data_IF_384883308557
#
_entry.id   IF_384883308557
#
_cell.length_a   1.000
_cell.length_b   1.000
_cell.length_c   1.000
_cell.angle_alpha   90.00
_cell.angle_beta   90.00
_cell.angle_gamma   90.00
#
_symmetry.space_group_name_H-M   'P 1'
#
loop_
_entity.id
_entity.type
_entity.pdbx_description
1 polymer ?
#
# COMPACT_ATOMS: atom_id res chain seq x y z
N UNK A 1 23.90 -32.25 12.52
CA UNK A 1 23.58 -30.64 12.46
C UNK A 1 24.21 -29.87 11.38
N UNK A 2 23.98 -28.99 10.98
CA UNK A 2 25.17 -28.46 10.55
C UNK A 2 25.35 -27.48 11.38
N UNK A 3 26.68 -26.52 11.60
CA UNK A 3 26.90 -25.64 12.39
C UNK A 3 26.35 -24.44 12.27
N UNK A 4 25.45 -23.40 13.44
CA UNK A 4 25.14 -22.68 12.65
C UNK A 4 25.72 -21.17 12.31
N UNK A 5 27.08 -21.32 12.13
CA UNK A 5 28.13 -20.32 12.08
C UNK A 5 28.40 -20.59 10.55
N UNK A 6 28.42 -21.84 10.00
CA UNK A 6 28.20 -22.14 8.68
C UNK A 6 26.69 -21.98 8.32
N UNK A 7 26.06 -22.00 8.57
CA UNK A 7 24.38 -21.40 7.83
C UNK A 7 24.62 -19.91 8.08
N UNK A 8 25.44 -19.37 8.86
CA UNK A 8 25.48 -17.80 8.47
C UNK A 8 26.11 -17.39 7.79
N UNK A 9 27.14 -17.93 7.41
CA UNK A 9 28.39 -17.62 6.55
C UNK A 9 27.56 -18.26 5.21
N UNK A 10 27.20 -19.09 5.11
CA UNK A 10 26.84 -19.38 3.61
C UNK A 10 25.64 -18.41 3.00
N UNK A 11 24.70 -18.29 4.16
CA UNK A 11 23.43 -17.46 3.73
C UNK A 11 23.70 -15.73 3.87
N UNK A 12 25.21 -15.01 4.67
CA UNK A 12 25.67 -14.02 3.90
C UNK A 12 24.85 -13.27 6.04
N UNK A 13 23.87 -14.11 6.76
CA UNK A 13 23.49 -13.67 8.15
C UNK A 13 24.79 -13.29 9.01
N UNK A 14 24.71 -12.03 9.19
CA UNK A 14 25.32 -11.07 10.40
C UNK A 14 24.12 -10.93 11.41
N UNK A 15 24.85 -11.43 12.79
CA UNK A 15 24.57 -11.55 13.86
C UNK A 15 25.17 -11.98 14.95
N UNK A 16 24.90 -12.10 16.52
CA UNK A 16 25.25 -12.87 17.51
C UNK A 16 23.97 -13.00 18.56
N UNK A 17 22.97 -12.41 17.93
CA UNK A 17 21.85 -12.06 19.01
C UNK A 17 21.39 -13.63 19.34
N UNK A 18 21.16 -13.98 20.72
CA UNK A 18 20.48 -15.36 21.35
C UNK A 18 19.32 -15.81 20.55
N UNK A 19 18.12 -14.94 20.47
CA UNK A 19 17.21 -14.83 19.10
C UNK A 19 17.27 -15.24 17.98
N UNK A 20 17.98 -14.35 17.26
CA UNK A 20 18.03 -14.57 15.78
C UNK A 20 18.85 -16.42 16.19
N UNK A 21 19.96 -16.34 16.64
CA UNK A 21 20.51 -17.89 16.77
C UNK A 21 19.52 -19.16 16.72
N UNK A 22 18.71 -18.75 17.90
CA UNK A 22 17.78 -19.66 18.14
C UNK A 22 16.69 -20.26 16.77
N UNK A 23 16.41 -19.04 16.05
CA UNK A 23 15.25 -19.04 15.08
C UNK A 23 16.11 -19.71 14.10
N UNK A 24 17.37 -19.49 13.66
CA UNK A 24 18.21 -20.49 12.89
C UNK A 24 18.47 -21.51 13.14
N UNK A 25 18.69 -22.09 14.19
CA UNK A 25 18.39 -23.53 14.84
C UNK A 25 17.53 -24.35 14.58
N UNK A 26 15.75 -23.36 14.70
CA UNK A 26 14.84 -23.98 14.50
C UNK A 26 14.27 -24.13 13.03
N UNK A 27 14.96 -23.25 11.98
CA UNK A 27 15.22 -23.30 10.74
C UNK A 27 15.94 -24.52 10.26
N UNK A 28 17.13 -24.89 10.61
CA UNK A 28 17.57 -26.40 10.24
C UNK A 28 16.89 -27.27 11.01
N UNK A 29 16.59 -27.26 11.94
CA UNK A 29 15.80 -28.61 12.84
C UNK A 29 14.64 -29.14 11.64
N UNK A 30 13.56 -28.01 11.77
CA UNK A 30 12.77 -28.40 10.59
C UNK A 30 13.12 -28.30 8.98
N UNK A 31 14.09 -28.08 8.33
CA UNK A 31 14.68 -28.69 7.41
C UNK A 31 14.08 -29.82 6.84
N UNK A 32 14.77 -30.68 7.41
CA UNK A 32 14.39 -32.30 7.21
C UNK A 32 13.17 -32.61 6.59
N UNK A 33 12.07 -32.13 7.51
CA UNK A 33 10.83 -32.18 7.12
C UNK A 33 9.90 -31.87 6.48
N UNK A 34 8.90 -32.29 5.91
CA UNK A 34 7.93 -31.26 5.31
C UNK A 34 6.92 -30.26 6.00
N UNK A 35 6.94 -30.32 7.12
CA UNK A 35 5.81 -30.11 7.67
C UNK A 35 6.02 -27.93 7.29
N UNK A 36 4.44 -27.55 7.29
CA UNK A 36 4.89 -25.80 7.35
C UNK A 36 5.51 -24.85 8.34
N UNK A 37 5.66 -24.01 7.85
CA UNK A 37 6.28 -23.35 8.36
C UNK A 37 6.59 -22.01 8.23
N UNK A 38 5.67 -21.47 9.81
CA UNK A 38 5.33 -19.63 9.62
C UNK A 38 6.52 -18.81 10.15
N UNK A 39 7.02 -17.74 9.43
CA UNK A 39 8.02 -17.20 10.10
C UNK A 39 7.71 -15.47 10.04
N UNK A 40 7.36 -15.03 11.23
CA UNK A 40 6.85 -13.97 11.91
C UNK A 40 7.98 -12.85 12.05
N UNK A 41 7.66 -11.56 12.26
CA UNK A 41 8.48 -10.60 12.50
C UNK A 41 8.32 -9.55 11.39
N UNK A 42 8.51 -8.26 12.05
CA UNK A 42 8.25 -7.20 11.54
C UNK A 42 8.93 -6.81 10.26
N UNK A 43 8.50 -5.99 9.18
CA UNK A 43 8.97 -5.54 7.76
C UNK A 43 10.70 -5.29 7.98
N UNK A 44 11.74 -5.98 6.95
CA UNK A 44 12.58 -5.36 6.75
C UNK A 44 13.68 -6.60 7.57
N UNK A 45 13.27 -7.15 8.31
CA UNK A 45 14.15 -7.98 9.51
C UNK A 45 14.89 -9.55 8.70
N UNK A 46 14.73 -9.29 7.49
CA UNK A 46 15.45 -10.58 6.68
C UNK A 46 14.44 -11.71 6.71
N UNK A 47 13.02 -11.64 6.82
CA UNK A 47 12.58 -12.84 6.66
C UNK A 47 12.73 -14.32 5.79
N UNK A 48 13.22 -13.26 4.22
CA UNK A 48 13.21 -14.05 3.53
C UNK A 48 14.33 -15.01 3.54
N UNK A 49 15.48 -15.13 4.22
CA UNK A 49 16.71 -16.01 4.54
C UNK A 49 16.03 -17.17 5.15
N UNK A 50 15.66 -17.28 5.92
CA UNK A 50 14.61 -18.88 6.99
C UNK A 50 13.99 -19.38 5.43
N UNK A 51 13.10 -19.18 4.58
CA UNK A 51 12.87 -20.25 3.41
C UNK A 51 13.99 -21.00 2.94
N UNK A 52 14.99 -19.60 2.44
CA UNK A 52 15.76 -20.28 1.78
C UNK A 52 16.73 -21.34 2.47
N UNK A 53 17.31 -20.54 3.67
CA UNK A 53 17.91 -22.19 4.54
C UNK A 53 16.99 -23.36 4.53
N UNK A 54 15.60 -23.07 5.02
CA UNK A 54 14.77 -24.19 4.87
C UNK A 54 15.03 -25.41 3.75
N UNK A 55 14.71 -24.54 2.87
CA UNK A 55 14.94 -25.50 1.26
C UNK A 55 16.43 -26.08 1.08
N UNK A 56 17.33 -25.34 1.18
CA UNK A 56 18.58 -25.28 1.20
C UNK A 56 19.17 -26.93 1.95
N UNK A 57 18.43 -26.76 3.37
CA UNK A 57 19.07 -27.85 4.34
C UNK A 57 17.92 -29.52 4.01
N UNK A 58 16.70 -28.81 2.60
CA UNK A 58 15.74 -29.81 2.94
C UNK A 58 15.91 -30.92 1.92
N UNK A 59 15.28 -32.52 1.96
CA UNK A 59 15.17 -33.31 1.41
C UNK A 59 14.68 -33.00 -0.56
N UNK A 60 14.07 -31.72 -0.31
CA UNK A 60 14.06 -30.98 -1.48
C UNK A 60 14.82 -29.91 -2.16
N UNK A 61 16.36 -30.09 -1.34
CA UNK A 61 17.42 -28.92 -2.34
C UNK A 61 17.85 -28.98 -3.91
N UNK A 62 17.15 -29.66 -4.22
CA UNK A 62 17.59 -29.96 -5.82
C UNK A 62 16.20 -29.92 -6.30
N UNK A 63 14.66 -29.54 -5.99
CA UNK A 63 13.82 -29.23 -6.47
C UNK A 63 13.69 -27.78 -6.49
N UNK A 64 12.42 -27.39 -7.44
CA UNK A 64 12.03 -25.84 -7.47
C UNK A 64 12.31 -25.05 -6.43
N UNK A 65 12.70 -24.25 -5.97
CA UNK A 65 12.38 -23.06 -4.97
C UNK A 65 11.47 -21.67 -5.79
N UNK A 66 10.17 -21.78 -5.68
CA UNK A 66 9.60 -20.40 -5.73
C UNK A 66 9.08 -19.71 -4.74
N UNK A 67 9.62 -18.06 -4.60
CA UNK A 67 9.42 -17.26 -3.76
C UNK A 67 8.09 -16.36 -4.54
N UNK A 68 6.80 -16.24 -3.55
CA UNK A 68 5.96 -15.20 -4.41
C UNK A 68 5.66 -14.20 -2.83
N UNK A 69 5.63 -13.04 -3.42
CA UNK A 69 4.87 -11.89 -2.45
C UNK A 69 3.91 -11.78 -2.91
N UNK A 70 2.69 -12.35 -1.74
CA UNK A 70 1.25 -11.96 -1.72
C UNK A 70 1.23 -10.72 -1.82
N UNK A 71 1.80 -9.74 -1.05
CA UNK A 71 0.94 -8.13 -0.95
C UNK A 71 1.47 -7.69 -2.80
N UNK A 72 2.27 -8.11 -2.90
CA UNK A 72 2.70 -7.42 -4.80
C UNK A 72 1.62 -7.76 -5.48
N UNK A 73 1.15 -8.90 -5.33
CA UNK A 73 0.14 -9.32 -6.48
C UNK A 73 -1.29 -8.91 -6.34
N UNK A 74 -1.82 -8.19 -7.27
CA UNK A 74 -3.06 -7.61 -7.26
C UNK A 74 -4.25 -8.61 -6.48
N UNK A 75 -4.78 -8.92 -6.10
CA UNK A 75 -6.15 -9.45 -5.26
C UNK A 75 -7.36 -10.26 -6.64
N UNK A 76 -7.42 -9.58 -7.82
CA UNK A 76 -8.01 -9.59 -9.05
C UNK A 76 -7.27 -10.86 -9.75
N UNK A 77 -5.89 -11.22 -9.49
CA UNK A 77 -5.01 -12.04 -10.49
C UNK A 77 -4.14 -12.67 -9.40
N UNK A 78 -4.56 -12.78 -7.75
CA UNK A 78 -3.74 -13.67 -7.17
C UNK A 78 -3.87 -14.90 -7.44
N UNK A 79 -5.43 -15.29 -7.42
CA UNK A 79 -6.01 -16.80 -7.68
C UNK A 79 -5.02 -17.24 -9.06
N UNK A 80 -5.12 -16.41 -9.79
CA UNK A 80 -4.61 -16.84 -11.17
C UNK A 80 -3.17 -16.81 -11.58
N UNK A 81 -2.37 -16.71 -10.73
CA UNK A 81 -0.80 -16.82 -10.53
C UNK A 81 -0.42 -17.63 -9.57
N UNK A 82 -1.35 -17.75 -8.30
CA UNK A 82 -0.65 -18.91 -7.29
C UNK A 82 -1.62 -20.17 -8.02
N UNK A 83 -2.68 -20.46 -8.95
CA UNK A 83 -3.13 -21.98 -9.04
C UNK A 83 -2.93 -21.99 -10.53
N UNK A 84 -2.99 -20.81 -11.35
CA UNK A 84 -3.29 -21.22 -13.04
C UNK A 84 -4.32 -20.59 -13.24
N UNK A 85 -4.82 -20.81 -14.46
CA UNK A 85 -5.85 -20.44 -15.40
C UNK A 85 -5.75 -21.13 -16.50
N UNK A 86 -7.29 -21.66 -17.06
CA UNK A 86 -7.67 -22.20 -18.03
C UNK A 86 -7.63 -21.01 -19.02
N UNK A 87 -7.61 -21.08 -20.51
CA UNK A 87 -8.18 -20.42 -21.56
C UNK A 87 -9.87 -20.10 -21.52
N UNK A 88 -10.09 -18.16 -21.56
CA UNK A 88 -11.13 -17.93 -21.14
C UNK A 88 -11.93 -17.96 -19.77
N UNK A 89 -11.02 -18.08 -18.88
CA UNK A 89 -11.54 -18.02 -17.65
C UNK A 89 -11.43 -16.74 -16.82
N UNK A 90 -11.13 -15.72 -17.93
CA UNK A 90 -11.47 -14.53 -17.66
C UNK A 90 -11.43 -13.29 -19.16
N UNK A 91 -11.95 -11.61 -18.97
CA UNK A 91 -11.60 -11.21 -20.18
C UNK A 91 -9.76 -11.46 -20.13
N UNK A 92 -9.32 -11.56 -21.11
CA UNK A 92 -7.93 -11.51 -21.25
C UNK A 92 -7.28 -12.87 -21.23
N UNK A 93 -7.90 -13.94 -21.04
CA UNK A 93 -7.17 -14.91 -20.82
C UNK A 93 -7.04 -15.75 -22.10
N UNK A 94 -6.37 -15.48 -22.90
CA UNK A 94 -6.00 -15.96 -24.56
C UNK A 94 -5.62 -17.75 -24.46
N UNK A 95 -4.89 -17.94 -23.37
CA UNK A 95 -4.51 -19.32 -23.86
C UNK A 95 -4.40 -19.74 -21.64
N UNK A 96 -4.30 -21.30 -21.79
CA UNK A 96 -4.16 -21.77 -20.52
C UNK A 96 -2.44 -21.55 -20.12
N UNK A 97 -2.77 -21.29 -18.97
CA UNK A 97 -1.26 -20.63 -17.90
C UNK A 97 -1.23 -21.58 -16.58
N UNK A 98 0.23 -21.84 -16.40
CA UNK A 98 -0.07 -23.02 -14.68
C UNK A 98 0.51 -22.01 -14.02
N UNK A 99 -0.16 -22.07 -12.96
CA UNK A 99 0.10 -21.24 -11.57
C UNK A 99 1.60 -22.28 -11.08
N UNK A 100 1.85 -20.90 -9.71
CA UNK A 100 3.20 -21.27 -8.88
C UNK A 100 2.85 -22.85 -8.35
N UNK A 101 1.93 -23.30 -7.94
CA UNK A 101 1.59 -24.33 -7.17
C UNK A 101 1.83 -25.83 -7.99
N UNK A 102 1.44 -25.42 -9.48
CA UNK A 102 2.02 -26.80 -10.32
C UNK A 102 3.37 -26.51 -10.54
N UNK A 103 4.49 -24.94 -10.84
CA UNK A 103 5.64 -25.23 -10.99
C UNK A 103 6.55 -25.58 -9.98
N UNK A 104 6.08 -25.15 -8.73
CA UNK A 104 6.64 -25.88 -7.19
C UNK A 104 6.77 -27.20 -7.40
N UNK A 105 5.77 -28.26 -7.68
CA UNK A 105 5.52 -29.35 -7.51
C UNK A 105 7.11 -29.99 -7.44
N UNK A 106 7.08 -30.58 -6.60
CA UNK A 106 8.22 -31.73 -6.03
C UNK A 106 9.23 -30.77 -4.85
N UNK A 107 9.33 -29.45 -5.12
CA UNK A 107 9.76 -28.33 -4.50
C UNK A 107 9.59 -27.85 -3.14
N UNK A 108 9.71 -26.52 -3.24
CA UNK A 108 8.85 -25.77 -2.12
C UNK A 108 8.42 -24.09 -2.36
N UNK A 109 7.54 -23.83 -2.30
CA UNK A 109 7.12 -22.73 -2.11
C UNK A 109 6.76 -21.79 -1.09
N UNK A 110 7.69 -20.27 -1.26
CA UNK A 110 7.59 -19.56 0.05
C UNK A 110 6.35 -18.45 -0.09
N UNK A 111 5.25 -18.22 0.27
CA UNK A 111 4.91 -17.06 0.27
C UNK A 111 5.14 -15.55 1.57
N UNK A 112 5.73 -14.95 1.03
CA UNK A 112 5.68 -13.69 1.84
C UNK A 112 4.65 -12.93 1.97
N UNK A 113 4.43 -11.81 2.95
CA UNK A 113 2.78 -11.24 3.57
C UNK A 113 1.38 -12.12 3.31
N UNK A 114 1.72 -13.35 3.78
CA UNK A 114 0.90 -14.05 3.39
C UNK A 114 -0.95 -13.68 4.37
N UNK A 115 -0.60 -12.61 5.13
CA UNK A 115 -1.70 -11.80 5.86
C UNK A 115 -2.16 -10.94 5.03
N UNK A 116 -2.03 -10.36 3.63
CA UNK A 116 -2.59 -9.44 2.80
C UNK A 116 -3.30 -10.94 1.85
N UNK A 117 -3.11 -11.92 1.90
CA UNK A 117 -4.27 -12.69 1.01
C UNK A 117 -5.43 -12.57 1.26
N UNK A 118 -6.84 -12.33 0.09
CA UNK A 118 -7.53 -12.57 0.21
C UNK A 118 -8.44 -13.64 0.84
N UNK A 119 -9.54 -13.65 1.55
CA UNK A 119 -10.49 -14.71 2.13
C UNK A 119 -10.60 -15.92 0.94
N UNK A 120 -11.24 -15.56 0.06
CA UNK A 120 -11.40 -16.24 -0.85
C UNK A 120 -9.98 -17.42 -1.64
N UNK A 121 -8.80 -16.71 -1.60
CA UNK A 121 -7.94 -16.93 -1.92
C UNK A 121 -6.83 -17.90 -1.11
N UNK A 122 -7.40 -17.40 0.45
CA UNK A 122 -6.88 -18.55 1.64
C UNK A 122 -7.87 -19.76 2.02
N UNK A 123 -8.83 -19.97 1.56
CA UNK A 123 -9.81 -21.11 1.60
C UNK A 123 -9.15 -21.75 0.21
N UNK A 124 -8.50 -21.26 -1.29
CA UNK A 124 -7.87 -22.40 -1.68
C UNK A 124 -7.07 -22.86 -1.34
N UNK A 125 -5.96 -21.63 -0.58
CA UNK A 125 -4.55 -22.05 -0.04
C UNK A 125 -4.80 -23.47 1.33
N UNK A 126 -5.93 -23.46 2.27
CA UNK A 126 -6.08 -24.53 3.11
C UNK A 126 -5.99 -25.48 2.23
N UNK A 127 -7.18 -25.77 1.20
CA UNK A 127 -7.20 -26.98 1.10
C UNK A 127 -5.61 -27.77 -0.23
N UNK A 128 -4.92 -26.46 -0.57
CA UNK A 128 -3.53 -26.95 -0.88
C UNK A 128 -2.44 -27.65 0.40
N UNK A 129 -2.94 -27.15 1.47
CA UNK A 129 -2.09 -27.64 3.16
C UNK A 129 -2.85 -29.24 3.21
N UNK A 130 -3.42 -28.71 3.14
CA UNK A 130 -4.93 -30.04 3.78
C UNK A 130 -4.50 -31.25 2.49
N UNK A 131 -4.99 -31.07 1.60
CA UNK A 131 -4.94 -32.75 0.77
C UNK A 131 -3.80 -32.35 -0.60
N UNK A 132 -3.06 -31.57 -0.80
CA UNK A 132 -2.72 -31.27 -1.83
C UNK A 132 -3.32 -31.20 -2.97
N UNK A 133 -3.89 -30.20 -3.08
CA UNK A 133 -4.80 -30.14 -4.19
C UNK A 133 -5.25 -28.95 -4.79
N UNK A 134 -5.54 -28.55 -5.72
CA UNK A 134 -6.24 -27.60 -6.25
C UNK A 134 -6.71 -27.16 -7.52
N UNK A 135 -7.70 -26.26 -8.13
CA UNK A 135 -8.20 -26.03 -9.15
C UNK A 135 -7.68 -24.70 -9.44
N UNK A 136 -8.14 -25.03 -11.00
CA UNK A 136 -7.33 -23.65 -11.95
C UNK A 136 -8.59 -22.53 -11.89
N UNK A 137 -8.46 -21.32 -12.27
CA UNK A 137 -9.43 -20.54 -12.39
C UNK A 137 -9.80 -21.00 -13.98
N UNK A 138 -11.65 -20.70 -13.82
CA UNK A 138 -12.24 -21.14 -15.06
C UNK A 138 -12.32 -22.93 -14.97
N UNK A 139 -11.52 -23.92 -14.37
CA UNK A 139 -11.87 -25.31 -14.72
C UNK A 139 -12.60 -25.65 -13.37
N UNK A 140 -12.95 -27.40 -13.56
CA UNK A 140 -13.77 -28.40 -12.41
C UNK A 140 -12.80 -29.18 -12.20
N UNK A 141 -11.27 -29.33 -12.90
CA UNK A 141 -10.86 -30.45 -12.85
C UNK A 141 -9.76 -30.35 -11.97
N UNK A 142 -9.62 -31.47 -10.47
CA UNK A 142 -8.87 -31.08 -9.29
C UNK A 142 -7.20 -31.13 -9.82
N UNK A 143 -6.64 -31.09 -9.43
CA UNK A 143 -4.71 -31.10 -9.38
C UNK A 143 -4.26 -31.13 -8.11
N UNK A 144 -3.06 -32.14 -8.27
CA UNK A 144 -2.53 -32.43 -7.18
C UNK A 144 -1.15 -31.74 -7.06
N UNK A 145 -0.63 -31.31 -6.10
CA UNK A 145 0.66 -30.94 -5.92
C UNK A 145 1.23 -31.85 -4.78
N UNK A 146 2.61 -31.88 -4.41
CA UNK A 146 3.66 -31.98 -3.57
C UNK A 146 4.65 -31.55 -3.47
N UNK A 147 4.09 -30.32 -2.58
CA UNK A 147 4.75 -28.38 -2.85
C UNK A 147 4.92 -28.43 -1.04
N UNK A 148 6.05 -28.10 -0.51
CA UNK A 148 6.35 -27.59 0.70
C UNK A 148 6.28 -25.88 0.97
N UNK A 149 5.38 -25.62 1.46
CA UNK A 149 4.72 -24.33 2.18
C UNK A 149 5.79 -24.03 3.12
N UNK A 150 5.93 -23.06 3.02
CA UNK A 150 7.02 -21.75 3.75
C UNK A 150 6.07 -20.57 3.78
N UNK A 151 5.43 -20.07 5.27
CA UNK A 151 5.30 -18.56 4.85
C UNK A 151 5.35 -17.62 5.75
N UNK A 152 5.21 -16.39 5.10
CA UNK A 152 5.91 -15.68 5.94
C UNK A 152 4.84 -14.04 5.96
N UNK A 153 4.84 -13.85 7.68
CA UNK A 153 4.14 -12.14 7.63
C UNK A 153 4.42 -10.99 8.71
N UNK A 154 4.30 -9.55 8.10
CA UNK A 154 4.50 -8.86 9.31
C UNK A 154 3.44 -8.58 9.92
N UNK A 155 2.15 -9.13 9.70
CA UNK A 155 1.06 -8.86 10.36
C UNK A 155 0.90 -9.78 11.69
N UNK A 156 0.23 -8.66 12.77
CA UNK A 156 -0.49 -9.91 13.84
C UNK A 156 -1.09 -10.50 13.29
N UNK A 157 -1.04 -11.91 13.58
CA UNK A 157 -1.87 -12.82 12.91
C UNK A 157 -3.28 -12.92 14.29
N UNK A 158 -3.35 -13.02 15.26
CA UNK A 158 -4.33 -12.91 16.44
C UNK A 158 -4.96 -11.69 16.01
N UNK A 159 -4.90 -10.34 15.77
CA UNK A 159 -5.53 -9.60 15.43
C UNK A 159 -6.02 -9.50 13.98
N UNK A 160 -5.47 -10.21 12.87
CA UNK A 160 -5.95 -10.13 11.60
C UNK A 160 -7.19 -11.24 11.47
N UNK A 161 -7.51 -12.42 12.83
CA UNK A 161 -8.09 -13.22 12.53
C UNK A 161 -9.26 -12.78 13.36
N UNK A 162 -9.22 -11.89 14.65
CA UNK A 162 -10.02 -11.32 15.29
C UNK A 162 -11.14 -10.19 14.36
N UNK A 163 -10.67 -9.56 13.34
CA UNK A 163 -11.16 -8.53 12.88
C UNK A 163 -11.46 -9.29 11.48
N UNK A 164 -11.45 -10.84 11.20
CA UNK A 164 -12.11 -11.48 10.15
C UNK A 164 -11.17 -11.10 8.56
N UNK A 165 -10.29 -10.70 9.16
CA UNK A 165 -9.17 -10.64 7.67
C UNK A 165 -8.02 -11.54 7.32
N UNK A 166 -8.42 -13.01 8.64
CA UNK A 166 -7.48 -14.21 8.12
C UNK A 166 -8.39 -14.78 8.69
N UNK A 167 -8.39 -16.04 8.11
CA UNK A 167 -9.21 -17.22 8.23
C UNK A 167 -8.11 -17.84 9.60
N UNK A 168 -8.87 -18.32 10.79
CA UNK A 168 -8.58 -19.12 12.00
C UNK A 168 -8.08 -20.73 11.34
N UNK A 169 -8.25 -21.71 10.95
CA UNK A 169 -8.14 -22.77 10.39
C UNK A 169 -7.13 -22.69 9.49
N UNK A 170 -6.52 -21.73 8.64
CA UNK A 170 -5.16 -21.63 7.65
C UNK A 170 -4.21 -21.29 8.57
N UNK A 171 -4.60 -20.51 9.53
CA UNK A 171 -3.07 -19.89 10.71
C UNK A 171 -2.65 -21.15 11.05
N UNK A 172 -3.86 -22.12 11.90
CA UNK A 172 -3.20 -23.22 12.71
C UNK A 172 -2.81 -24.20 11.89
N UNK A 173 -2.84 -24.59 10.55
CA UNK A 173 -2.24 -25.16 9.23
C UNK A 173 -1.49 -24.71 8.82
N UNK A 174 -0.83 -23.33 8.67
CA UNK A 174 0.38 -22.71 8.06
C UNK A 174 1.24 -22.63 9.48
N UNK A 175 1.02 -22.20 10.62
CA UNK A 175 2.00 -22.13 12.00
C UNK A 175 2.28 -23.44 12.88
N UNK A 176 2.43 -24.69 12.03
CA UNK A 176 2.80 -25.68 12.63
C UNK A 176 4.17 -25.79 13.53
N UNK A 177 4.97 -25.23 13.06
CA UNK A 177 6.01 -24.47 13.30
C UNK A 177 5.97 -23.14 13.02
N UNK A 178 6.27 -22.49 14.14
CA UNK A 178 6.42 -20.74 13.68
C UNK A 178 8.02 -20.42 14.72
N UNK A 179 8.25 -19.34 13.29
CA UNK A 179 9.80 -19.07 13.58
C UNK A 179 9.90 -17.42 14.06
N UNK A 180 9.86 -16.85 14.86
CA UNK A 180 10.09 -15.32 15.15
C UNK A 180 11.06 -15.02 15.28
N UNK A 181 11.43 -13.90 13.96
CA UNK A 181 12.79 -13.30 13.89
C UNK A 181 12.49 -11.82 14.59
N UNK A 182 13.49 -11.38 15.29
CA UNK A 182 13.43 -10.38 16.41
C UNK A 182 13.85 -9.06 15.70
N UNK A 183 13.10 -8.09 15.99
CA UNK A 183 13.27 -6.68 15.20
C UNK A 183 15.14 -6.22 15.60
N UNK A 184 15.36 -5.16 14.89
CA UNK A 184 16.80 -4.85 15.05
C UNK A 184 16.73 -4.12 16.56
N UNK A 185 16.09 -3.40 17.10
CA UNK A 185 16.15 -2.74 18.24
C UNK A 185 16.34 -3.77 19.56
N UNK A 186 15.92 -4.84 19.14
CA UNK A 186 15.53 -6.29 20.26
C UNK A 186 17.59 -6.64 19.92
N UNK A 187 18.17 -6.42 19.03
CA UNK A 187 19.85 -7.12 18.98
C UNK A 187 20.85 -6.07 18.85
N UNK A 188 20.76 -5.23 20.06
CA UNK A 188 21.62 -3.71 19.41
C UNK A 188 22.75 -3.61 19.41
N UNK A 189 24.08 -5.28 19.68
CA UNK A 189 25.13 -5.60 19.63
C UNK A 189 25.11 -6.16 17.74
N UNK A 190 24.30 -6.27 17.30
CA UNK A 190 24.02 -6.62 15.71
C UNK A 190 24.34 -5.37 14.91
N UNK A 191 24.04 -4.44 15.32
CA UNK A 191 23.69 -3.19 14.75
C UNK A 191 24.67 -2.23 14.30
N UNK A 192 25.91 -2.26 15.19
CA UNK A 192 27.03 -2.09 14.25
C UNK A 192 28.00 -2.71 12.97
N UNK A 193 27.40 -3.89 13.83
CA UNK A 193 27.98 -5.30 12.72
C UNK A 193 27.48 -5.01 10.80
N UNK A 194 26.22 -5.05 11.61
CA UNK A 194 25.23 -4.77 10.22
C UNK A 194 25.93 -3.43 9.28
N UNK A 195 25.87 -2.37 10.08
CA UNK A 195 26.12 -1.61 9.21
C UNK A 195 27.68 -1.04 8.50
N UNK A 196 28.39 -1.96 9.41
CA UNK A 196 30.30 -1.78 9.01
C UNK A 196 30.23 -2.94 7.70
N UNK A 197 29.35 -3.59 7.36
CA UNK A 197 29.20 -4.98 6.27
C UNK A 197 28.46 -4.03 5.31
N UNK A 198 27.54 -3.54 5.54
CA UNK A 198 26.58 -2.31 4.45
C UNK A 198 27.47 -1.64 3.88
N UNK A 199 28.35 -1.07 4.55
CA UNK A 199 29.52 0.35 4.16
C UNK A 199 30.34 -0.76 3.63
N UNK A 200 30.74 -1.82 3.76
CA UNK A 200 32.51 -2.54 3.40
C UNK A 200 31.62 -3.17 2.00
N UNK A 201 29.98 -4.10 1.70
CA UNK A 201 30.15 -3.97 0.59
C UNK A 201 29.69 -3.13 -0.27
N UNK A 202 29.47 -2.03 -0.08
CA UNK A 202 29.06 -0.62 -0.59
C UNK A 202 30.32 -0.40 -1.69
N UNK A 203 31.02 0.02 -0.14
CA UNK A 203 32.59 0.19 -0.57
C UNK A 203 33.36 -0.72 -1.97
N UNK A 204 33.34 -1.91 -1.58
CA UNK A 204 33.87 -2.62 -2.31
C UNK A 204 32.88 -3.17 -3.40
N UNK A 205 31.55 -2.67 -3.92
CA UNK A 205 31.03 -2.69 -4.95
C UNK A 205 31.16 -1.42 -5.94
N UNK A 206 31.30 -0.39 -5.68
CA UNK A 206 31.98 0.94 -6.29
C UNK A 206 33.30 1.52 -6.09
N UNK A 207 34.02 0.78 -5.76
CA UNK A 207 35.72 0.73 -5.63
C UNK A 207 35.82 2.02 -4.67
N UNK A 208 34.79 2.84 -3.50
CA UNK A 208 35.08 3.43 -2.76
C UNK A 208 35.75 3.40 -1.72
N UNK A 209 36.59 3.77 -1.07
CA UNK A 209 36.56 3.89 0.39
C UNK A 209 35.62 3.58 1.92
N UNK A 210 35.72 2.95 2.18
CA UNK A 210 34.91 2.40 3.56
C UNK A 210 34.34 3.73 4.15
N UNK A 211 33.46 3.87 4.60
CA UNK A 211 32.88 5.03 5.84
C UNK A 211 33.22 4.21 7.00
N UNK A 212 33.80 5.00 8.27
CA UNK A 212 33.90 4.76 9.81
C UNK A 212 32.88 5.25 10.21
N UNK A 213 32.40 5.08 11.27
CA UNK A 213 31.61 5.46 12.70
C UNK A 213 32.44 6.24 13.58
N UNK A 214 32.67 6.99 14.21
CA UNK A 214 32.95 7.57 15.47
C UNK A 214 32.46 7.46 16.74
N UNK A 215 32.51 6.93 18.10
CA UNK A 215 32.08 6.32 19.22
C UNK A 215 30.99 6.97 19.43
N UNK A 216 30.55 8.33 19.29
CA UNK A 216 29.05 8.97 19.36
C UNK A 216 28.60 8.49 18.24
N UNK A 217 28.17 8.89 16.95
CA UNK A 217 27.72 8.22 16.15
C UNK A 217 27.11 6.55 16.37
N UNK A 218 28.31 5.64 16.48
CA UNK A 218 27.92 4.09 16.86
C UNK A 218 26.69 4.24 17.93
N UNK A 219 26.94 5.29 18.91
CA UNK A 219 26.12 5.27 20.27
C UNK A 219 24.64 5.47 19.42
N UNK A 220 25.14 6.69 18.91
CA UNK A 220 23.54 7.16 18.19
C UNK A 220 22.75 5.96 17.57
N UNK A 221 23.66 5.15 16.67
CA UNK A 221 23.23 4.27 15.76
C UNK A 221 22.99 2.81 16.18
N UNK A 222 23.34 2.62 17.53
CA UNK A 222 22.31 1.59 18.34
C UNK A 222 21.80 1.67 19.27
N UNK A 223 21.60 3.11 19.59
CA UNK A 223 20.18 3.46 20.36
C UNK A 223 18.83 3.83 19.26
N UNK A 224 18.99 3.92 17.85
CA UNK A 224 18.01 4.24 17.05
C UNK A 224 17.19 3.05 16.76
N UNK A 225 15.75 3.25 16.99
CA UNK A 225 14.51 2.82 16.80
C UNK A 225 14.93 1.28 15.64
N UNK A 226 14.78 1.92 14.72
CA UNK A 226 15.23 1.22 13.43
C UNK A 226 13.97 0.74 12.63
N UNK A 227 12.69 1.53 12.93
CA UNK A 227 11.36 0.67 12.31
C UNK A 227 11.24 0.71 11.52
N UNK A 228 11.91 0.62 10.25
CA UNK A 228 12.38 -0.43 9.26
C UNK A 228 13.36 -1.37 8.93
N UNK A 229 13.93 -1.63 9.92
CA UNK A 229 14.67 -2.62 10.69
C UNK A 229 16.08 -2.91 9.57
N UNK A 230 16.82 -3.93 9.08
CA UNK A 230 18.00 -4.32 8.39
C UNK A 230 17.63 -3.61 7.18
N UNK A 231 16.28 -3.03 6.69
CA UNK A 231 16.50 -2.46 5.16
C UNK A 231 16.87 -0.88 5.41
N UNK A 232 16.53 -0.56 6.24
CA UNK A 232 16.42 1.09 6.54
C UNK A 232 17.50 1.15 7.02
N UNK A 233 18.17 -0.06 7.77
CA UNK A 233 19.92 0.84 8.37
C UNK A 233 20.71 0.40 7.40
N UNK A 234 20.52 -0.80 5.78
CA UNK A 234 21.08 -0.53 4.67
C UNK A 234 20.99 0.59 3.84
N UNK A 235 19.67 1.20 4.07
CA UNK A 235 19.47 2.61 2.86
C UNK A 235 20.47 3.65 3.59
N UNK A 236 20.46 3.72 5.22
CA UNK A 236 21.11 4.90 5.42
C UNK A 236 22.86 4.41 5.30
N UNK A 237 23.11 3.63 5.44
CA UNK A 237 24.59 3.06 5.45
C UNK A 237 25.07 3.42 3.42
N UNK A 238 23.98 3.30 2.79
CA UNK A 238 24.04 3.20 1.50
C UNK A 238 24.08 4.46 1.12
N UNK A 239 23.20 5.08 1.38
CA UNK A 239 23.26 6.92 1.41
C UNK A 239 24.36 7.97 2.21
N UNK A 240 25.03 7.08 2.88
CA UNK A 240 25.98 8.17 3.58
C UNK A 240 26.71 7.49 3.17
N UNK A 241 27.71 6.36 2.42
CA UNK A 241 28.46 5.72 1.50
C UNK A 241 28.79 6.87 0.06
N UNK A 242 27.46 7.02 0.08
CA UNK A 242 27.33 7.93 -1.47
C UNK A 242 27.62 9.62 -1.50
N UNK A 243 26.78 9.94 -0.60
CA UNK A 243 27.04 11.21 -0.75
C UNK A 243 27.91 12.19 0.40
N UNK A 244 28.42 11.23 1.13
CA UNK A 244 29.74 11.86 2.37
C UNK A 244 30.85 11.72 1.15
N UNK A 245 31.35 12.91 1.84
CA UNK A 245 33.29 12.95 1.02
C UNK A 245 33.79 12.44 1.73
N UNK A 246 33.76 13.16 3.41
CA UNK A 246 34.71 12.52 4.56
C UNK A 246 34.42 11.16 4.48
N UNK A 247 35.03 10.09 5.11
CA UNK A 247 35.07 8.76 5.44
C UNK A 247 34.95 8.48 6.85
N UNK A 248 35.03 9.52 7.72
CA UNK A 248 34.74 9.83 9.66
C UNK A 248 34.09 10.46 9.67
N UNK A 249 32.43 9.45 10.06
CA UNK A 249 30.60 9.82 10.13
C UNK A 249 30.97 10.15 11.49
N UNK A 250 30.39 11.65 11.84
CA UNK A 250 30.30 11.88 13.42
C UNK A 250 28.86 11.72 13.28
N UNK A 251 28.33 11.75 14.90
CA UNK A 251 26.77 11.54 15.49
C UNK A 251 25.92 12.71 14.67
N UNK A 252 26.70 14.15 14.34
CA UNK A 252 25.70 15.00 14.04
C UNK A 252 25.79 14.65 12.13
N UNK A 253 26.80 14.48 11.41
CA UNK A 253 26.33 14.08 10.36
C UNK A 253 25.16 12.71 10.36
N UNK A 254 25.40 11.98 10.75
CA UNK A 254 24.62 10.31 11.36
C UNK A 254 22.94 10.98 11.43
N UNK A 255 23.39 12.01 12.32
CA UNK A 255 21.80 12.39 12.62
C UNK A 255 21.01 13.03 11.33
N UNK A 256 21.38 14.09 10.16
CA UNK A 256 21.22 14.27 8.89
C UNK A 256 20.76 12.76 8.25
N UNK A 257 20.51 12.08 8.40
CA UNK A 257 19.91 11.00 7.24
C UNK A 257 19.42 9.99 8.54
N UNK A 258 18.85 10.35 9.23
CA UNK A 258 18.18 9.60 10.56
C UNK A 258 16.98 9.86 10.41
N UNK A 259 15.59 9.95 9.93
CA UNK A 259 14.39 10.42 10.15
C UNK A 259 14.32 11.26 11.34
N UNK A 260 13.99 12.11 11.65
CA UNK A 260 13.06 12.24 12.95
C UNK A 260 12.21 11.64 13.58
N UNK A 261 12.42 10.90 14.76
CA UNK A 261 11.37 9.56 15.15
C UNK A 261 10.55 11.20 16.17
N UNK A 262 10.93 12.35 16.29
CA UNK A 262 10.00 13.09 17.38
C UNK A 262 9.21 14.18 16.35
N UNK A 263 9.47 14.03 14.92
CA UNK A 263 7.90 14.29 14.20
C UNK A 263 7.24 13.59 13.33
N UNK A 264 6.70 13.05 15.10
CA UNK A 264 5.06 12.65 14.70
C UNK A 264 4.18 13.35 14.38
N UNK A 265 4.46 13.00 13.21
CA UNK A 265 2.75 13.44 12.41
C UNK A 265 2.26 13.63 13.28
N UNK A 266 1.10 14.70 14.01
CA UNK A 266 0.46 14.80 15.00
C UNK A 266 -0.71 13.67 15.04
N UNK A 267 -0.38 13.04 16.25
CA UNK A 267 -0.80 11.45 16.38
C UNK A 267 -2.58 12.12 15.98
N UNK A 268 -2.73 11.16 15.37
CA UNK A 268 -4.19 10.77 15.24
C UNK A 268 -4.91 10.70 16.36
N UNK A 269 -5.21 10.80 17.58
CA UNK A 269 -6.16 9.76 18.58
C UNK A 269 -6.45 8.85 17.65
N UNK A 270 -6.18 7.63 18.17
CA UNK A 270 -6.76 6.95 17.51
C UNK A 270 -8.42 6.83 18.20
N UNK A 271 -8.75 7.32 17.46
CA UNK A 271 -10.67 7.53 17.33
C UNK A 271 -11.19 6.34 17.21
N UNK A 272 -11.81 5.66 18.21
CA UNK A 272 -12.70 4.20 18.19
C UNK A 272 -13.45 4.18 16.16
N UNK A 273 -13.18 3.01 15.74
CA UNK A 273 -14.33 3.13 14.28
C UNK A 273 -13.83 3.51 13.31
N UNK A 274 -12.99 3.43 12.74
CA UNK A 274 -13.21 4.29 11.17
C UNK A 274 -14.70 3.51 10.44
N UNK A 275 -15.47 4.32 10.41
CA UNK A 275 -16.60 4.38 9.64
C UNK A 275 -16.62 4.93 8.38
N UNK A 276 -17.20 4.38 7.72
CA UNK A 276 -17.56 4.53 6.25
C UNK A 276 -17.47 5.70 5.89
N UNK A 277 -17.51 6.90 7.07
CA UNK A 277 -17.80 8.53 6.69
C UNK A 277 -16.61 9.15 6.64
N UNK A 278 -15.29 8.97 6.53
CA UNK A 278 -14.09 9.77 7.06
C UNK A 278 -13.51 9.58 5.38
N UNK A 279 -13.63 8.55 4.05
CA UNK A 279 -13.82 8.76 3.06
C UNK A 279 -14.59 9.74 2.24
N UNK A 280 -16.28 9.81 2.81
CA UNK A 280 -16.88 10.52 2.21
C UNK A 280 -16.72 11.89 2.72
N UNK A 281 -16.25 12.52 3.94
CA UNK A 281 -15.53 13.70 4.32
C UNK A 281 -13.71 13.84 3.36
N UNK A 282 -13.22 13.28 2.69
CA UNK A 282 -12.10 13.36 2.12
C UNK A 282 -12.48 14.10 0.56
N UNK A 283 -13.56 13.32 0.41
CA UNK A 283 -14.43 13.50 -1.09
C UNK A 283 -14.95 14.75 -1.09
N UNK A 284 -15.71 14.60 0.30
CA UNK A 284 -16.40 16.39 0.01
C UNK A 284 -15.52 17.49 0.02
N UNK A 285 -14.49 17.70 0.64
CA UNK A 285 -13.43 18.23 0.89
C UNK A 285 -12.56 18.80 -0.75
N UNK A 286 -12.51 17.40 -1.06
CA UNK A 286 -12.11 17.68 -2.89
C UNK A 286 -13.14 17.96 -3.67
N UNK A 287 -14.55 17.72 -3.41
CA UNK A 287 -15.46 18.29 -4.51
C UNK A 287 -15.53 19.96 -3.94
N UNK A 288 -15.69 20.10 -2.54
CA UNK A 288 -15.60 21.66 -2.54
C UNK A 288 -14.42 22.65 -3.11
N UNK A 289 -13.28 22.36 -3.01
CA UNK A 289 -11.93 22.68 -3.66
C UNK A 289 -12.20 22.78 -5.35
N UNK A 290 -12.83 21.34 -5.74
CA UNK A 290 -13.15 21.61 -7.48
C UNK A 290 -14.22 22.43 -7.49
N UNK A 291 -15.36 22.56 -6.81
CA UNK A 291 -16.12 23.55 -6.91
C UNK A 291 -15.78 24.96 -6.72
N UNK A 292 -15.10 25.90 -6.07
CA UNK A 292 -14.63 26.83 -5.54
C UNK A 292 -13.40 27.02 -7.04
N UNK A 293 -12.97 26.38 -7.63
CA UNK A 293 -12.44 26.41 -8.66
C UNK A 293 -12.94 26.88 -9.73
N UNK A 294 -13.88 25.53 -9.87
CA UNK A 294 -15.19 26.14 -11.37
C UNK A 294 -15.73 27.38 -11.20
N UNK A 295 -16.09 27.72 -10.06
CA UNK A 295 -16.97 28.70 -9.50
C UNK A 295 -15.47 30.03 -10.06
N UNK A 296 -14.51 30.31 -9.51
CA UNK A 296 -13.62 31.53 -9.97
C UNK A 296 -13.09 30.81 -11.83
N UNK A 297 -13.17 29.70 -12.46
CA UNK A 297 -12.81 29.89 -13.56
C UNK A 297 -14.14 30.69 -14.29
N UNK A 298 -15.32 30.50 -13.96
CA UNK A 298 -16.75 30.63 -14.68
C UNK A 298 -16.84 32.30 -13.98
N UNK A 299 -16.22 32.76 -12.91
CA UNK A 299 -16.04 34.59 -12.85
C UNK A 299 -14.88 35.01 -13.83
N UNK A 300 -14.20 34.62 -13.60
CA UNK A 300 -12.77 34.64 -14.44
C UNK A 300 -13.41 34.69 -16.23
N UNK A 301 -13.93 33.71 -16.90
CA UNK A 301 -14.54 33.97 -18.26
C UNK A 301 -15.53 34.76 -17.97
N UNK A 302 -16.13 35.16 -17.24
CA UNK A 302 -17.30 36.09 -17.51
C UNK A 302 -16.54 37.28 -17.29
N UNK A 303 -15.62 38.54 -16.29
CA UNK A 303 -14.56 39.28 -16.74
C UNK A 303 -14.27 39.57 -17.75
N UNK A 304 -13.24 37.86 -18.37
CA UNK A 304 -13.01 38.36 -19.86
C UNK A 304 -13.81 38.73 -20.82
N UNK A 305 -15.12 38.25 -20.51
CA UNK A 305 -15.95 38.51 -22.01
C UNK A 305 -16.90 39.88 -21.67
N UNK A 306 -16.81 40.30 -20.55
CA UNK A 306 -17.28 41.71 -20.16
C UNK A 306 -16.31 42.43 -20.75
N UNK A 307 -15.28 42.40 -20.83
CA UNK A 307 -13.73 43.00 -21.27
C UNK A 307 -13.71 42.77 -22.39
N UNK A 308 -13.98 41.86 -23.71
CA UNK A 308 -14.30 41.84 -25.15
C UNK A 308 -15.12 42.18 -25.41
N UNK A 309 -16.01 42.55 -25.27
CA UNK A 309 -17.67 43.05 -25.47
C UNK A 309 -17.45 44.63 -24.81
N UNK A 310 -17.46 45.15 -24.30
CA UNK A 310 -17.18 46.24 -23.65
C UNK A 310 -15.94 47.62 -24.21
N UNK A 311 -14.80 46.86 -24.51
CA UNK A 311 -13.64 47.79 -24.96
C UNK A 311 -13.33 49.09 -23.69
N UNK A 312 -13.32 49.04 -22.80
CA UNK A 312 -13.39 49.93 -22.12
C UNK A 312 -13.21 49.65 -20.54
N UNK A 313 -11.67 49.46 -20.37
CA UNK A 313 -11.20 48.76 -18.98
C UNK A 313 -11.73 49.47 -17.87
N UNK A 314 -11.53 50.59 -17.82
CA UNK A 314 -12.01 51.34 -16.44
C UNK A 314 -13.41 50.94 -16.00
N UNK A 315 -14.50 50.74 -17.02
CA UNK A 315 -15.55 50.98 -16.51
C UNK A 315 -16.21 49.52 -15.84
N UNK A 316 -15.51 48.03 -16.68
CA UNK A 316 -15.41 46.86 -16.00
C UNK A 316 -14.90 46.68 -15.19
N UNK A 317 -13.76 47.31 -14.55
CA UNK A 317 -13.08 47.47 -13.46
C UNK A 317 -13.88 48.32 -12.35
N UNK A 318 -14.54 48.87 -12.63
CA UNK A 318 -15.56 49.26 -11.47
C UNK A 318 -16.76 48.52 -11.21
N UNK A 319 -17.49 47.82 -12.21
CA UNK A 319 -18.50 47.41 -11.81
C UNK A 319 -18.40 45.74 -11.43
N UNK A 320 -16.73 45.36 -11.34
CA UNK A 320 -16.43 44.12 -10.91
C UNK A 320 -15.18 44.14 -9.75
N UNK A 321 -15.19 45.03 -9.25
CA UNK A 321 -14.34 45.07 -7.93
C UNK A 321 -14.86 43.93 -6.97
N UNK A 322 -15.97 43.61 -6.61
CA UNK A 322 -16.31 42.34 -5.61
C UNK A 322 -15.44 41.51 -6.05
N UNK A 323 -15.46 40.97 -7.77
CA UNK A 323 -15.33 39.97 -8.07
C UNK A 323 -13.78 39.75 -8.38
N UNK A 324 -12.88 41.08 -8.31
CA UNK A 324 -11.55 41.13 -8.69
C UNK A 324 -10.70 40.78 -7.54
N UNK A 325 -11.54 41.67 -6.35
CA UNK A 325 -11.40 41.04 -4.88
C UNK A 325 -11.40 39.77 -4.62
N UNK A 326 -12.22 39.04 -4.94
CA UNK A 326 -12.33 38.05 -4.45
C UNK A 326 -11.61 36.47 -4.94
N UNK A 327 -11.28 37.33 -6.45
CA UNK A 327 -10.23 36.50 -7.60
C UNK A 327 -8.77 36.33 -6.98
N UNK A 328 -8.29 38.07 -6.92
CA UNK A 328 -6.82 38.22 -6.55
C UNK A 328 -6.39 38.74 -5.19
N UNK A 329 -7.52 38.49 -4.60
CA UNK A 329 -7.39 39.19 -2.92
C UNK A 329 -7.04 40.83 -3.00
N UNK A 330 -6.70 41.01 -1.65
CA UNK A 330 -6.28 42.89 -1.24
C UNK A 330 -5.01 43.29 -2.38
N UNK A 331 -5.11 44.07 -3.10
CA UNK A 331 -3.78 44.31 -3.95
C UNK A 331 -2.68 45.15 -2.85
N UNK A 332 -3.37 45.47 -1.65
CA UNK A 332 -2.49 46.29 -0.63
C UNK A 332 -1.51 45.07 0.27
N UNK A 333 -2.12 43.71 0.29
CA UNK A 333 -0.93 42.72 1.17
C UNK A 333 0.31 41.80 -0.18
N UNK A 334 0.57 42.77 -1.27
CA UNK A 334 1.79 41.61 -1.71
C UNK A 334 2.87 42.39 -1.68
N UNK A 335 3.49 42.71 -0.41
CA UNK A 335 5.03 42.94 -0.05
C UNK A 335 5.61 42.00 0.91
N UNK A 336 6.48 41.29 0.13
CA UNK A 336 7.57 40.63 0.87
C UNK A 336 7.39 39.25 1.74
N UNK A 337 7.77 37.83 1.44
CA UNK A 337 8.03 36.63 1.64
C UNK A 337 8.51 36.27 3.00
N UNK A 338 7.83 37.04 4.04
CA UNK A 338 8.35 36.61 5.28
C UNK A 338 7.60 35.07 5.94
N UNK A 339 8.52 34.11 6.55
CA UNK A 339 7.36 33.17 7.25
C UNK A 339 6.58 33.78 8.65
N UNK A 340 5.42 34.12 8.52
CA UNK A 340 4.87 34.32 9.47
C UNK A 340 4.24 33.22 10.59
N UNK A 341 4.77 33.80 11.50
CA UNK A 341 4.58 33.06 12.88
C UNK A 341 3.20 32.61 13.00
N UNK A 342 2.77 31.21 13.54
CA UNK A 342 1.00 31.03 13.77
C UNK A 342 1.09 32.02 15.53
N UNK A 343 0.02 32.38 14.86
CA UNK A 343 -0.63 33.23 16.73
C UNK A 343 -1.43 32.16 16.89
N UNK A 344 -1.22 31.11 18.05
CA UNK A 344 -2.12 30.48 19.50
C UNK A 344 -2.96 31.70 19.96
N UNK A 345 -4.23 31.22 19.49
CA UNK A 345 -5.59 32.17 19.79
C UNK A 345 -5.62 30.77 21.53
N UNK A 346 -5.57 31.44 22.42
CA UNK A 346 -6.01 30.96 24.24
C UNK A 346 -7.40 30.35 23.98
N UNK A 347 -7.86 29.15 24.03
CA UNK A 347 -9.11 28.82 24.22
C UNK A 347 -9.34 28.91 25.82
N UNK A 348 -10.27 29.98 26.25
CA UNK A 348 -10.61 29.80 27.55
C UNK A 348 -11.82 28.36 28.05
N UNK A 349 -11.70 27.97 29.48
CA UNK A 349 -12.49 26.80 29.53
C UNK A 349 -14.17 26.91 29.83
N UNK A 350 -14.58 26.33 29.03
CA UNK A 350 -16.01 26.63 29.67
C UNK A 350 -16.64 25.65 30.57
N UNK A 351 -17.02 25.89 32.04
CA UNK A 351 -17.39 25.27 32.62
C UNK A 351 -18.76 25.00 32.57
N UNK A 352 -18.84 23.57 33.18
CA UNK A 352 -19.99 22.09 33.21
C UNK A 352 -21.36 23.21 33.65
N UNK A 353 -22.34 22.67 33.37
CA UNK A 353 -23.32 22.25 34.34
C UNK A 353 -24.79 22.21 33.18
N UNK A 354 -25.72 20.67 33.64
CA UNK A 354 -26.54 20.58 32.24
C UNK A 354 -28.17 20.43 32.53
N UNK A 355 -28.62 20.65 31.19
CA UNK A 355 -30.06 20.78 31.38
C UNK A 355 -30.72 19.66 30.78
N UNK A 356 -31.30 18.68 30.69
CA UNK A 356 -32.37 17.74 30.09
C UNK A 356 -33.17 18.63 29.66
N UNK A 357 -33.71 18.49 28.26
CA UNK A 357 -35.09 18.79 27.91
C UNK A 357 -35.29 17.71 26.63
N UNK A 358 -36.01 17.04 26.71
CA UNK A 358 -36.43 16.15 25.98
C UNK A 358 -37.99 16.90 25.06
N UNK A 359 -37.94 17.07 24.04
CA UNK A 359 -38.71 17.83 23.12
C UNK A 359 -38.88 16.98 21.41
N UNK A 360 -39.88 16.23 21.19
CA UNK A 360 -40.30 15.58 19.89
C UNK A 360 -40.45 16.36 19.58
N UNK A 361 -39.51 16.34 18.35
CA UNK A 361 -40.27 16.78 17.00
C UNK A 361 -40.68 15.60 15.85
N UNK A 362 -42.11 15.90 15.08
CA UNK A 362 -42.09 15.05 14.03
C UNK A 362 -41.28 15.43 13.29
N UNK A 363 -41.16 14.65 12.28
CA UNK A 363 -40.50 14.91 10.65
C UNK A 363 -41.21 14.56 10.01
N UNK A 364 -41.43 15.69 9.93
CA UNK A 364 -42.70 16.31 8.19
C UNK A 364 -41.49 16.04 7.41
N UNK A 365 -42.00 14.87 6.06
CA UNK A 365 -41.64 14.92 4.88
C UNK A 365 -40.71 16.17 4.28
N UNK A 366 -39.61 16.04 3.91
CA UNK A 366 -38.62 17.08 3.15
C UNK A 366 -38.53 16.06 2.25
N UNK A 367 -39.11 16.61 0.97
CA UNK A 367 -38.91 15.63 -0.70
C UNK A 367 -37.61 15.37 -0.81
N UNK A 368 -37.39 14.22 -1.85
CA UNK A 368 -36.68 13.03 -2.17
C UNK A 368 -36.24 14.30 -2.90
N UNK A 369 -34.73 14.83 -2.75
CA UNK A 369 -33.66 15.05 -4.09
C UNK A 369 -33.26 13.91 -4.96
N UNK A 370 -33.55 14.10 -6.21
CA UNK A 370 -33.56 13.18 -6.55
C UNK A 370 -31.89 13.21 -7.16
N UNK A 371 -31.65 11.75 -6.82
CA UNK A 371 -29.74 11.35 -7.09
C UNK A 371 -30.04 11.05 -8.10
N UNK A 372 -29.47 11.48 -9.15
CA UNK A 372 -29.17 11.66 -10.09
C UNK A 372 -28.35 10.80 -10.71
N UNK A 373 -28.22 9.21 -10.87
CA UNK A 373 -27.11 8.60 -11.05
C UNK A 373 -26.08 8.78 -12.43
N UNK A 374 -24.99 8.42 -12.45
CA UNK A 374 -24.29 8.72 -13.46
C UNK A 374 -24.49 7.86 -14.79
N UNK A 375 -25.51 6.86 -14.66
CA UNK A 375 -26.53 6.22 -15.67
C UNK A 375 -27.61 7.09 -16.19
N UNK A 376 -27.91 7.89 -15.02
CA UNK A 376 -29.08 8.52 -15.64
C UNK A 376 -28.73 9.84 -16.12
N UNK A 377 -27.66 10.48 -16.14
CA UNK A 377 -26.57 11.44 -17.04
C UNK A 377 -26.48 11.05 -18.45
N UNK A 378 -25.87 10.00 -18.64
CA UNK A 378 -25.43 9.38 -19.57
C UNK A 378 -26.50 8.90 -20.26
N UNK A 379 -27.93 8.57 -20.00
CA UNK A 379 -28.83 8.16 -20.78
C UNK A 379 -29.45 9.54 -21.28
N UNK A 380 -30.00 10.31 -20.31
CA UNK A 380 -29.90 12.02 -21.03
C UNK A 380 -29.22 12.51 -21.89
N UNK A 381 -27.79 12.23 -22.05
CA UNK A 381 -26.71 12.65 -22.58
C UNK A 381 -27.12 12.34 -24.25
N UNK A 382 -27.45 10.40 -24.04
CA UNK A 382 -27.56 9.84 -25.39
C UNK A 382 -28.85 10.44 -26.17
N UNK A 383 -29.89 10.94 -25.54
CA UNK A 383 -30.97 10.89 -25.65
C UNK A 383 -30.97 12.79 -26.69
N UNK A 384 -30.15 13.36 -25.67
CA UNK A 384 -30.26 14.41 -26.69
C UNK A 384 -29.49 15.03 -27.71
N UNK A 385 -28.43 13.90 -27.76
CA UNK A 385 -27.66 13.80 -29.35
C UNK A 385 -28.23 12.79 -30.13
N UNK A 386 -29.29 12.29 -29.60
CA UNK A 386 -29.90 11.48 -30.29
C UNK A 386 -30.82 12.50 -31.64
N UNK A 387 -31.64 12.99 -30.50
CA UNK A 387 -32.38 14.27 -30.83
C UNK A 387 -31.99 14.95 -31.88
N UNK A 388 -31.05 15.57 -31.68
CA UNK A 388 -29.77 16.58 -32.25
C UNK A 388 -29.51 16.35 -33.71
N UNK A 389 -29.52 15.13 -33.85
CA UNK A 389 -28.70 14.43 -34.89
C UNK A 389 -29.51 13.84 -35.77
N UNK A 390 -30.88 14.27 -35.85
CA UNK A 390 -32.40 13.36 -36.10
C UNK A 390 -32.18 11.44 -36.60
N UNK A 391 -31.36 11.60 -35.29
CA UNK A 391 -31.53 9.12 -35.06
C UNK A 391 -30.78 8.68 -35.78
N UNK A 392 -29.47 10.09 -36.36
CA UNK A 392 -28.25 9.53 -37.21
C UNK A 392 -27.43 8.94 -36.21
N UNK A 393 -27.35 7.38 -35.67
CA UNK A 393 -26.34 6.69 -35.17
C UNK A 393 -24.93 6.90 -35.66
N UNK A 394 -24.37 7.29 -35.94
CA UNK A 394 -22.91 7.14 -36.83
C UNK A 394 -22.72 8.56 -36.27
N UNK A 395 -23.11 9.63 -36.22
CA UNK A 395 -23.42 11.11 -35.86
C UNK A 395 -23.09 11.20 -34.60
N UNK A 396 -23.86 10.93 -33.71
CA UNK A 396 -24.23 10.28 -32.44
C UNK A 396 -22.95 9.76 -31.40
N UNK A 397 -22.53 8.62 -32.13
CA UNK A 397 -21.63 8.00 -31.90
C UNK A 397 -19.96 8.51 -32.58
N UNK A 398 -19.89 9.41 -33.04
CA UNK A 398 -19.15 10.32 -33.43
C UNK A 398 -19.13 11.59 -31.81
N UNK A 399 -20.04 12.39 -32.03
CA UNK A 399 -20.30 13.39 -31.04
C UNK A 399 -19.90 13.38 -29.34
N UNK A 400 -20.24 11.76 -29.51
CA UNK A 400 -19.86 10.94 -28.08
C UNK A 400 -18.54 10.35 -27.70
N UNK A 401 -17.79 10.77 -28.85
CA UNK A 401 -16.38 10.15 -28.71
C UNK A 401 -16.64 8.54 -28.56
N UNK A 402 -17.23 7.53 -29.07
CA UNK A 402 -17.83 6.03 -28.49
C UNK A 402 -18.29 5.54 -30.06
N UNK A 403 -17.65 4.19 -30.24
CA UNK A 403 -18.21 3.48 -31.20
C UNK A 403 -19.35 2.77 -31.42
N UNK A 404 -19.58 3.24 -33.01
CA UNK A 404 -21.48 2.49 -32.99
C UNK A 404 -21.32 1.41 -32.47
N UNK A 405 -20.93 0.33 -32.60
CA UNK A 405 -21.13 -0.87 -31.89
C UNK A 405 -21.46 -0.76 -30.06
N UNK A 406 -20.60 0.61 -29.67
CA UNK A 406 -20.79 1.10 -28.46
C UNK A 406 -22.12 1.63 -27.85
N UNK A 407 -22.45 2.48 -29.15
CA UNK A 407 -23.36 3.62 -28.82
C UNK A 407 -24.62 2.24 -29.02
N UNK A 408 -24.90 1.50 -29.64
CA UNK A 408 -25.89 0.43 -30.42
C UNK A 408 -26.22 -0.30 -29.11
N UNK A 409 -24.98 -0.54 -27.72
CA UNK A 409 -25.48 -1.47 -27.14
C UNK A 409 -26.15 -0.69 -25.72
N UNK A 410 -25.51 0.81 -26.04
CA UNK A 410 -26.14 1.66 -24.82
C UNK A 410 -27.85 1.75 -25.00
N UNK A 411 -27.66 1.91 -26.15
CA UNK A 411 -29.18 2.41 -26.59
C UNK A 411 -30.30 1.55 -26.29
N UNK A 412 -29.80 -0.23 -26.59
CA UNK A 412 -30.28 -1.18 -26.16
C UNK A 412 -30.26 -1.46 -24.70
N UNK A 413 -29.34 -1.14 -23.80
CA UNK A 413 -29.27 -1.34 -22.31
C UNK A 413 -30.18 -0.32 -22.06
N UNK A 414 -30.55 0.72 -22.50
CA UNK A 414 -31.36 1.78 -22.13
C UNK A 414 -32.77 1.69 -22.81
N UNK A 415 -33.11 0.73 -23.50
CA UNK A 415 -34.22 0.75 -23.83
C UNK A 415 -34.92 2.10 -24.51
N UNK A 416 -33.65 2.82 -25.46
CA UNK A 416 -34.19 4.28 -26.31
C UNK A 416 -34.36 3.32 -27.56
N UNK A 417 -34.96 2.88 -28.31
CA UNK A 417 -34.93 2.14 -29.38
C UNK A 417 -36.47 2.80 -29.73
N UNK A 418 -37.31 3.86 -30.26
CA UNK A 418 -37.54 4.10 -31.02
C UNK A 418 -37.81 4.62 -32.17
#
# INVERSE_FOLDING_TARGET
MENIQTIKQRFGIIGNDPKLNRALEKAAQVAPTDISVLVTGESGVGKEAIPKIIHSLSLRKHGKYIAVNCGAIPEGTIDSELFGHEKGAFTGATATRNGYFEEADGGTIFLDEVGELPLTTQVRLLRVLENGEFIKVGSSIVQKTNVRIVAATNVNMQEAIKKGRFREDLYYRLSTVEIHLPALRERKDDVHLLFRKFASDFANKYKLPPIRLTDDAVQLLVNYRWSGNIRQLRNVAEQISVLEQKRDISAAILRTYLPDEGAQLPSVVPQHSRSETDFSNERELLYKVLFDMKSDLNDLKKLTLELLENGNSAQVQQDNQVLIHRIYGDPNKMKDPTPSSYTVIPVQPIDKEPLIHEDSYDYEEAAEEERFSLQDQEREMIIKLLERNDGKRKETAKALGISERTLYRKIKQYNLDN
#
